data_IF_504377323165
#
_entry.id   IF_504377323165
#
_cell.length_a   1.000
_cell.length_b   1.000
_cell.length_c   1.000
_cell.angle_alpha   90.00
_cell.angle_beta   90.00
_cell.angle_gamma   90.00
#
_symmetry.space_group_name_H-M   'P 1'
#
loop_
_entity.id
_entity.type
_entity.pdbx_description
1 polymer ?
#
# COMPACT_ATOMS: atom_id res chain seq x y z
N UNK A 1 6.07 2.34 3.06
CA UNK A 1 7.62 3.14 3.66
C UNK A 1 7.50 2.60 5.53
N UNK A 2 6.87 1.75 5.94
CA UNK A 2 7.36 1.82 7.49
C UNK A 2 8.84 0.67 6.99
N UNK A 3 8.99 0.05 6.08
CA UNK A 3 9.92 -0.89 5.37
C UNK A 3 10.88 -0.21 4.71
N UNK A 4 10.47 0.81 4.09
CA UNK A 4 11.41 1.34 2.89
C UNK A 4 11.82 3.13 3.13
N UNK A 5 13.06 3.44 3.36
CA UNK A 5 13.57 4.83 3.58
C UNK A 5 13.55 5.67 2.70
N UNK A 6 13.02 6.72 2.29
CA UNK A 6 13.48 7.41 1.35
C UNK A 6 13.88 8.73 1.57
N UNK A 7 14.53 9.66 0.85
CA UNK A 7 14.94 11.02 1.19
C UNK A 7 13.71 12.05 0.97
N UNK A 8 13.56 12.86 1.66
CA UNK A 8 12.29 13.60 2.23
C UNK A 8 10.97 12.73 2.78
N UNK A 9 10.85 12.02 3.31
CA UNK A 9 10.01 10.91 3.79
C UNK A 9 10.22 10.82 5.27
N UNK A 10 10.74 11.74 5.84
CA UNK A 10 11.63 11.35 7.12
C UNK A 10 10.56 11.19 8.49
N UNK A 11 9.16 12.31 8.60
CA UNK A 11 8.23 12.00 9.23
C UNK A 11 7.00 11.14 8.89
N UNK A 12 7.03 10.74 7.51
CA UNK A 12 5.93 9.85 7.18
C UNK A 12 6.37 8.39 7.54
N UNK A 13 7.86 8.15 6.64
CA UNK A 13 8.05 6.53 7.21
C UNK A 13 8.44 6.69 8.73
N UNK A 14 8.53 7.30 9.40
CA UNK A 14 8.71 7.16 11.02
C UNK A 14 7.46 6.53 11.42
N UNK A 15 6.53 7.62 10.74
CA UNK A 15 4.96 7.60 11.59
C UNK A 15 4.34 6.19 10.97
N UNK A 16 5.01 5.53 10.09
CA UNK A 16 4.64 4.07 9.35
C UNK A 16 5.14 3.58 10.07
N UNK A 17 6.52 3.78 10.42
CA UNK A 17 6.91 2.09 11.55
C UNK A 17 6.83 2.09 12.46
N UNK A 18 6.73 3.52 13.38
CA UNK A 18 5.41 3.42 14.73
C UNK A 18 4.21 2.87 14.49
N UNK A 19 3.35 3.26 13.29
CA UNK A 19 1.87 2.62 13.38
C UNK A 19 1.95 0.95 13.26
N UNK A 20 3.32 -0.04 12.39
CA UNK A 20 3.75 -0.85 12.80
C UNK A 20 3.70 -1.76 14.16
N UNK A 21 4.80 -0.89 14.77
CA UNK A 21 4.80 -1.11 16.31
C UNK A 21 3.54 -1.08 16.88
N UNK A 22 2.92 0.04 17.13
CA UNK A 22 1.81 0.45 17.76
C UNK A 22 0.60 -0.99 17.61
N UNK A 23 0.46 -1.48 16.02
CA UNK A 23 -0.44 -2.70 16.07
C UNK A 23 -0.03 -4.11 16.70
N UNK A 24 1.17 -3.66 17.18
CA UNK A 24 2.19 -5.24 18.10
C UNK A 24 1.45 -4.97 19.57
N UNK A 25 2.02 -3.97 20.09
CA UNK A 25 1.27 -3.34 21.52
C UNK A 25 0.01 -3.82 21.57
N UNK A 26 -0.73 -3.10 20.48
CA UNK A 26 -2.44 -3.54 20.85
C UNK A 26 -2.57 -4.85 21.40
N UNK A 27 -2.03 -5.60 19.86
CA UNK A 27 -2.43 -6.99 20.22
C UNK A 27 -2.27 -7.64 21.56
N UNK A 28 -1.36 -7.14 22.10
CA UNK A 28 -0.65 -7.67 23.26
C UNK A 28 -1.48 -7.50 24.18
N UNK A 29 -1.89 -5.66 24.28
CA UNK A 29 -2.94 -5.17 25.67
C UNK A 29 -3.74 -5.92 25.54
N UNK A 30 -4.56 -6.23 23.97
CA UNK A 30 -6.06 -6.05 23.85
C UNK A 30 -6.16 -8.16 24.09
N UNK A 31 -5.30 -8.93 23.77
CA UNK A 31 -5.66 -10.14 23.88
C UNK A 31 -6.07 -10.71 25.22
N UNK A 32 -6.65 -12.01 25.38
CA UNK A 32 -7.00 -12.59 23.88
C UNK A 32 -8.63 -11.88 23.82
N UNK A 33 -9.26 -10.91 23.63
CA UNK A 33 -10.39 -10.51 23.79
C UNK A 33 -10.31 -10.27 22.00
N UNK A 34 -9.25 -9.15 21.91
CA UNK A 34 -9.29 -8.82 19.85
C UNK A 34 -7.84 -9.22 19.73
N UNK A 35 -8.31 -9.33 18.33
CA UNK A 35 -7.08 -9.86 17.24
C UNK A 35 -6.99 -8.58 16.80
N UNK A 36 -5.53 -7.82 16.90
CA UNK A 36 -4.79 -6.61 16.05
C UNK A 36 -4.19 -6.96 15.45
N UNK A 37 -4.47 -6.54 14.07
CA UNK A 37 -3.23 -6.88 12.95
C UNK A 37 -3.26 -5.12 11.97
N UNK A 38 -2.49 -5.20 11.29
CA UNK A 38 -2.21 -4.12 9.85
C UNK A 38 -2.17 -4.85 8.75
N UNK A 39 -2.64 -3.76 7.43
CA UNK A 39 -2.25 -3.72 5.87
C UNK A 39 -1.60 -3.29 5.99
N UNK A 40 -0.57 -3.10 4.93
CA UNK A 40 0.82 -2.63 4.51
C UNK A 40 0.54 -2.51 2.59
N UNK A 41 -0.41 -1.62 2.22
CA UNK A 41 -0.20 -2.15 1.14
C UNK A 41 0.94 -1.39 -0.03
N UNK A 42 0.79 -1.26 -0.77
CA UNK A 42 1.69 -0.37 -1.68
C UNK A 42 1.01 0.76 -2.48
N UNK A 43 1.82 1.34 -3.91
CA UNK A 43 0.68 1.92 -4.26
C UNK A 43 -0.41 2.01 -4.57
N UNK A 44 -1.83 2.16 -4.33
CA UNK A 44 -2.68 1.69 -5.25
C UNK A 44 -3.16 3.24 -5.41
N UNK A 45 -2.98 3.49 -6.90
CA UNK A 45 -3.62 4.35 -7.65
C UNK A 45 -4.88 4.69 -8.00
N UNK A 46 -6.16 3.17 -7.93
CA UNK A 46 -7.10 3.25 -8.61
C UNK A 46 -8.05 3.93 -7.39
N UNK A 47 -9.13 4.86 -7.94
CA UNK A 47 -9.80 5.32 -7.03
C UNK A 47 -9.35 6.14 -5.50
N UNK A 48 -8.21 6.38 -5.69
CA UNK A 48 -7.44 7.10 -4.25
C UNK A 48 -7.23 8.83 -4.46
N UNK A 49 -7.70 9.56 -3.44
CA UNK A 49 -8.12 10.80 -3.45
C UNK A 49 -6.61 11.26 -3.42
N UNK A 50 -5.44 10.22 -3.28
CA UNK A 50 -4.27 10.91 -3.05
C UNK A 50 -3.32 10.97 -4.76
N UNK A 51 -4.66 10.66 -5.65
CA UNK A 51 -3.86 11.33 -6.96
C UNK A 51 -5.32 11.26 -7.55
N UNK A 52 -5.42 12.92 -7.60
CA UNK A 52 -6.09 13.75 -8.25
C UNK A 52 -5.32 14.13 -9.92
N UNK A 53 -5.82 14.57 -10.68
CA UNK A 53 -5.60 14.98 -12.19
C UNK A 53 -4.09 15.33 -12.14
N UNK A 54 -3.85 16.14 -11.51
CA UNK A 54 -2.72 17.18 -11.44
C UNK A 54 -1.36 16.50 -10.88
N UNK A 55 -2.00 15.75 -9.97
CA UNK A 55 -0.76 14.66 -9.26
C UNK A 55 -0.57 13.73 -10.13
N UNK A 56 -1.35 12.88 -10.94
CA UNK A 56 -1.30 12.03 -12.27
C UNK A 56 -0.25 12.83 -12.57
N UNK A 57 -0.25 13.91 -13.71
CA UNK A 57 0.54 14.15 -14.55
C UNK A 57 1.40 14.21 -14.22
N UNK A 58 1.67 15.36 -12.90
CA UNK A 58 2.90 15.37 -12.26
C UNK A 58 3.98 14.53 -12.21
N UNK A 59 3.55 12.96 -11.73
CA UNK A 59 4.08 12.27 -11.40
C UNK A 59 4.21 10.88 -12.91
N UNK A 60 3.48 11.06 -13.97
CA UNK A 60 4.22 11.12 -15.05
C UNK A 60 5.45 11.53 -16.01
N UNK A 61 4.68 12.82 -15.75
CA UNK A 61 6.11 13.46 -16.11
C UNK A 61 7.50 13.24 -15.29
N UNK A 62 6.70 13.20 -13.90
CA UNK A 62 8.48 12.78 -13.62
C UNK A 62 9.20 11.98 -13.15
N UNK A 63 8.14 10.43 -14.11
CA UNK A 63 9.16 9.11 -14.11
C UNK A 63 9.04 9.35 -15.55
N UNK A 64 8.81 10.10 -16.55
CA UNK A 64 9.08 10.03 -18.08
C UNK A 64 7.99 8.87 -19.09
N UNK A 65 6.57 8.88 -18.42
CA UNK A 65 6.00 8.33 -18.52
C UNK A 65 5.12 8.60 -19.76
N UNK A 66 5.00 8.59 -20.91
CA UNK A 66 4.54 8.94 -22.08
C UNK A 66 3.04 8.98 -22.04
N UNK A 67 2.32 10.23 -22.04
CA UNK A 67 0.63 10.79 -21.70
C UNK A 67 0.62 12.06 -22.61
N UNK A 68 -0.98 11.94 -23.05
CA UNK A 68 -1.55 13.19 -23.88
C UNK A 68 -2.78 13.87 -22.58
N UNK A 69 -2.31 15.09 -22.39
CA UNK A 69 -3.21 15.88 -21.35
C UNK A 69 -4.66 16.09 -21.90
N UNK A 70 -5.02 15.48 -23.13
CA UNK A 70 -6.52 15.19 -23.40
C UNK A 70 -7.16 13.99 -23.00
N UNK A 71 -6.23 13.23 -22.80
CA UNK A 71 -6.66 12.03 -22.20
C UNK A 71 -7.21 11.74 -20.46
N UNK A 72 -8.74 10.78 -20.49
CA UNK A 72 -9.29 11.11 -19.27
C UNK A 72 -8.53 10.49 -18.38
N UNK A 73 -8.77 10.85 -17.07
CA UNK A 73 -8.35 10.99 -15.56
C UNK A 73 -7.70 9.36 -15.25
N UNK A 74 -8.98 8.82 -15.38
CA UNK A 74 -9.01 6.94 -15.39
C UNK A 74 -7.87 6.39 -16.02
N UNK A 75 -7.68 6.87 -17.33
CA UNK A 75 -6.78 6.58 -18.65
C UNK A 75 -5.00 6.98 -18.09
N UNK A 76 -5.10 8.08 -17.54
CA UNK A 76 -3.55 8.58 -17.06
C UNK A 76 -3.22 8.02 -15.47
N UNK A 77 -4.19 7.95 -14.77
CA UNK A 77 -4.58 6.54 -13.33
C UNK A 77 -3.68 5.29 -13.84
N UNK A 78 -4.52 4.83 -14.75
CA UNK A 78 -3.95 3.38 -15.27
C UNK A 78 -2.42 3.30 -16.02
N UNK A 79 -1.81 4.04 -16.61
CA UNK A 79 -0.63 4.41 -16.71
C UNK A 79 0.02 4.47 -15.31
N UNK A 80 0.09 5.25 -14.81
CA UNK A 80 0.51 5.46 -13.48
C UNK A 80 0.29 3.91 -12.82
N UNK A 81 -0.66 2.99 -12.55
CA UNK A 81 -0.57 2.19 -11.46
C UNK A 81 -0.14 1.15 -12.30
N UNK A 82 0.20 1.31 -13.60
CA UNK A 82 0.95 0.06 -14.53
C UNK A 82 2.42 -0.30 -14.30
N UNK A 83 2.72 1.87 -14.29
CA UNK A 83 3.95 1.52 -13.99
C UNK A 83 4.53 1.07 -12.49
N UNK A 84 3.65 1.55 -11.37
CA UNK A 84 3.88 0.94 -9.87
C UNK A 84 4.22 -1.01 -10.10
N UNK A 85 2.73 -1.29 -10.60
CA UNK A 85 3.07 -2.40 -11.16
C UNK A 85 4.37 -3.39 -11.73
N UNK A 86 5.23 -2.42 -12.88
CA UNK A 86 6.43 -3.07 -12.82
C UNK A 86 7.42 -2.85 -12.27
N UNK A 87 7.45 -2.21 -11.19
CA UNK A 87 8.08 -2.58 -10.09
C UNK A 87 8.16 -3.81 -8.49
N UNK A 88 6.59 -4.22 -8.89
CA UNK A 88 6.27 -5.37 -8.05
C UNK A 88 6.71 -6.67 -8.84
N UNK A 89 6.72 -8.27 -7.72
CA UNK A 89 6.80 -9.44 -8.73
C UNK A 89 5.94 -9.50 -9.31
N UNK A 90 4.68 -9.26 -8.93
CA UNK A 90 3.07 -9.97 -9.80
C UNK A 90 2.95 -9.02 -10.65
N UNK A 91 4.00 -8.13 -10.90
CA UNK A 91 3.54 -7.47 -12.29
C UNK A 91 2.50 -7.16 -12.89
N UNK A 92 1.43 -6.84 -11.83
CA UNK A 92 -0.13 -6.40 -11.99
C UNK A 92 -0.45 -4.90 -11.03
N UNK A 93 -1.39 -3.97 -11.58
CA UNK A 93 -1.68 -2.79 -10.58
C UNK A 93 -2.16 -3.38 -9.40
N UNK A 94 -2.12 -2.36 -8.19
CA UNK A 94 -2.99 -3.17 -7.18
C UNK A 94 -4.08 -2.48 -7.00
N UNK A 95 -5.09 -2.76 -6.23
CA UNK A 95 -6.66 -2.68 -6.94
C UNK A 95 -6.94 -2.42 -4.95
N UNK A 96 -8.62 -1.50 -5.06
CA UNK A 96 -8.73 -1.35 -3.89
C UNK A 96 -9.58 -2.85 -3.84
N UNK A 97 -9.92 -3.75 -4.29
CA UNK A 97 -10.13 -5.17 -4.36
C UNK A 97 -9.45 -5.65 -3.67
N UNK A 98 -8.50 -5.87 -3.72
CA UNK A 98 -7.16 -6.46 -3.45
C UNK A 98 -6.50 -6.20 -1.37
N UNK A 99 -6.81 -5.04 -1.32
CA UNK A 99 -6.88 -4.49 0.08
C UNK A 99 -8.02 -5.06 0.74
N UNK A 100 -9.61 -4.33 -0.08
CA UNK A 100 -10.90 -4.94 0.55
C UNK A 100 -10.75 -6.74 0.78
N UNK A 101 -10.52 -7.74 0.53
CA UNK A 101 -10.19 -8.87 0.60
C UNK A 101 -8.99 -9.36 1.43
N UNK A 102 -8.27 -8.66 1.57
CA UNK A 102 -7.00 -9.17 2.94
C UNK A 102 -7.57 -8.18 3.97
N UNK A 103 -8.17 -7.08 4.06
CA UNK A 103 -8.81 -6.75 5.06
C UNK A 103 -10.00 -7.77 5.58
N UNK A 104 -10.73 -8.41 4.97
CA UNK A 104 -11.65 -9.36 5.06
C UNK A 104 -11.16 -10.21 5.68
N UNK A 105 -10.22 -11.29 5.12
CA UNK A 105 -9.71 -12.12 5.65
C UNK A 105 -9.14 -11.93 6.98
N UNK A 106 -8.56 -10.79 7.52
CA UNK A 106 -7.86 -10.62 8.50
C UNK A 106 -8.95 -10.38 9.65
N UNK A 107 -9.90 -9.89 9.00
CA UNK A 107 -11.20 -9.96 10.40
C UNK A 107 -12.30 -10.99 10.83
N UNK A 108 -12.00 -11.82 9.42
CA UNK A 108 -12.80 -13.46 9.57
C UNK A 108 -12.01 -14.12 10.55
N UNK A 109 -13.04 -15.24 10.92
CA UNK A 109 -12.65 -16.34 11.62
C UNK A 109 -11.66 -17.65 10.12
N UNK A 110 -11.43 -17.26 9.31
CA UNK A 110 -10.32 -17.95 8.64
C UNK A 110 -8.74 -17.78 9.06
N UNK A 111 -8.29 -16.49 9.41
CA UNK A 111 -7.11 -16.06 10.31
C UNK A 111 -7.52 -16.29 11.79
N UNK A 112 -8.61 -16.84 11.95
CA UNK A 112 -8.86 -16.35 13.43
C UNK A 112 -7.72 -17.04 14.68
N UNK A 113 -6.10 -17.17 14.39
CA UNK A 113 -5.06 -17.05 14.81
C UNK A 113 -4.09 -16.65 14.35
N UNK A 114 -4.20 -15.32 13.39
CA UNK A 114 -3.54 -14.71 13.27
C UNK A 114 -3.56 -13.04 14.35
N UNK A 115 -2.72 -12.50 14.96
CA UNK A 115 -2.36 -11.44 15.81
C UNK A 115 -1.04 -10.76 15.73
N UNK A 116 -1.01 -9.16 15.56
CA UNK A 116 -0.10 -8.54 15.97
C UNK A 116 1.10 -9.04 14.37
N UNK A 117 0.28 -9.22 13.38
CA UNK A 117 0.67 -9.13 12.41
C UNK A 117 0.82 -7.94 11.26
N UNK A 118 1.70 -7.50 10.63
CA UNK A 118 1.54 -7.04 9.17
C UNK A 118 1.67 -7.61 8.61
N UNK A 119 0.69 -7.62 7.52
CA UNK A 119 0.65 -7.99 5.72
C UNK A 119 0.70 -7.52 5.08
N UNK A 120 1.95 -7.61 4.48
CA UNK A 120 1.45 -6.94 2.61
C UNK A 120 1.06 -6.95 1.82
N UNK A 121 0.10 -6.72 1.03
CA UNK A 121 -0.48 -6.60 -0.32
C UNK A 121 -0.27 -5.21 -1.48
N UNK A 122 0.96 -6.00 -1.60
CA UNK A 122 1.80 -5.03 -2.40
C UNK A 122 2.20 -5.31 -3.58
N UNK A 123 1.72 -6.99 -4.18
CA UNK A 123 2.13 -7.29 -5.16
C UNK A 123 3.77 -7.72 -5.10
N UNK A 124 4.43 -8.36 -4.10
CA UNK A 124 5.48 -8.32 -3.82
C UNK A 124 6.43 -6.95 -3.90
N UNK A 125 6.56 -6.11 -3.61
CA UNK A 125 7.54 -5.10 -3.22
C UNK A 125 9.00 -5.25 -3.18
N UNK A 126 9.57 -6.08 -3.28
CA UNK A 126 10.84 -6.63 -2.85
C UNK A 126 12.23 -5.47 -2.05
N UNK A 127 11.76 -4.37 -2.35
CA UNK A 127 12.71 -3.63 -1.48
C UNK A 127 11.89 -3.44 -0.30
N UNK A 128 10.39 -4.08 0.39
CA UNK A 128 9.95 -3.87 1.32
C UNK A 128 10.18 -5.42 2.11
N UNK A 129 10.96 -5.88 1.66
CA UNK A 129 10.67 -7.38 2.18
C UNK A 129 11.54 -7.04 3.08
N UNK A 130 11.29 -7.46 4.67
CA UNK A 130 11.66 -7.42 5.91
C UNK A 130 13.10 -8.39 6.09
N UNK A 131 14.05 -8.73 6.28
CA UNK A 131 15.33 -9.18 6.87
C UNK A 131 15.76 -9.70 7.86
#
# INVERSE_FOLDING_TARGET
NAAVAKKGSLAYDTSKAAANHLVRELAIELAPLVRVNGLAPATVVEGSSMFPRDRVISSLTKYEIPFNESEDTEALRDKLAQFYAGRTLTKAPITLADQAEAAYLLTSSKLSKTAGQIISVDGGLHEAFLR
#
